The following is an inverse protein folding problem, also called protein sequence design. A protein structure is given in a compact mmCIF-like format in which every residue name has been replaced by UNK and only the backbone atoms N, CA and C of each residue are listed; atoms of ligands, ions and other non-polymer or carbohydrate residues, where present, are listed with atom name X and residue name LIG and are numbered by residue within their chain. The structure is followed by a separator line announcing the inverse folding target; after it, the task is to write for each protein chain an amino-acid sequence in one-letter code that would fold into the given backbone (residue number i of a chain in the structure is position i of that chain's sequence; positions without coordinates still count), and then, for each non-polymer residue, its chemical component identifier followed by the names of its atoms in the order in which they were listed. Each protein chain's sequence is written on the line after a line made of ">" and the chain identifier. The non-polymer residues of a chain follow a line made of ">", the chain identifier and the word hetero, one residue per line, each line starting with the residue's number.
data_IF_905590558537
#
_entry.id   IF_905590558537
#
_cell.length_a   1.000
_cell.length_b   1.000
_cell.length_c   1.000
_cell.angle_alpha   90.00
_cell.angle_beta   90.00
_cell.angle_gamma   90.00
#
_symmetry.space_group_name_H-M   'P 1'
#
loop_
_entity.id
_entity.type
_entity.pdbx_description
1 polymer ?
#
# COMPACT_ATOMS: atom_id res chain seq x y z
N UNK A 1 -13.46 -11.16 17.83
CA UNK A 1 -13.74 -9.73 18.30
C UNK A 1 -12.35 -9.58 19.07
N UNK A 2 -12.16 -8.41 19.27
CA UNK A 2 -10.95 -7.65 20.00
C UNK A 2 -11.82 -7.48 21.34
N UNK A 3 -10.49 -8.32 22.11
CA UNK A 3 -12.10 -8.31 23.82
C UNK A 3 -11.90 -6.73 24.40
N UNK A 4 -10.73 -5.93 24.21
CA UNK A 4 -11.04 -4.92 25.09
C UNK A 4 -11.74 -3.24 23.84
N UNK A 5 -10.92 -3.29 22.56
CA UNK A 5 -12.05 -1.94 21.93
C UNK A 5 -13.19 -2.51 21.52
N UNK A 6 -13.91 -3.69 21.59
CA UNK A 6 -15.28 -4.15 21.52
C UNK A 6 -16.27 -3.46 23.20
N UNK A 7 -15.51 -3.23 23.78
CA UNK A 7 -16.21 -3.08 25.32
C UNK A 7 -16.04 -1.27 24.94
N UNK A 8 -14.90 -0.53 24.83
CA UNK A 8 -14.79 1.15 24.15
C UNK A 8 -15.53 1.78 23.14
N UNK A 9 -16.19 0.84 22.45
CA UNK A 9 -16.80 1.00 21.59
C UNK A 9 -18.56 1.03 21.83
N UNK A 10 -19.92 1.58 21.56
CA UNK A 10 -21.16 1.75 21.38
C UNK A 10 -21.40 0.33 21.07
N UNK A 11 -22.40 -0.42 21.88
CA UNK A 11 -22.53 -2.31 21.62
C UNK A 11 -23.14 -2.54 20.44
N UNK A 12 -22.40 -3.00 19.85
CA UNK A 12 -22.72 -3.36 17.76
C UNK A 12 -22.25 -2.72 17.44
N UNK A 13 -21.17 -2.07 17.75
CA UNK A 13 -20.40 -1.30 16.49
C UNK A 13 -19.29 -1.98 16.01
N UNK A 14 -18.98 -3.07 16.94
CA UNK A 14 -17.18 -3.65 16.50
C UNK A 14 -17.78 -4.37 15.80
N UNK A 15 -16.85 -4.46 14.70
CA UNK A 15 -17.81 -5.36 13.23
C UNK A 15 -16.30 -7.09 13.55
N UNK A 16 -17.03 -7.81 13.42
CA UNK A 16 -16.35 -9.38 13.87
C UNK A 16 -16.11 -9.79 12.34
N UNK A 17 -14.33 -10.20 12.19
CA UNK A 17 -13.86 -10.56 11.44
C UNK A 17 -13.16 -12.49 11.47
N UNK A 18 -13.63 -12.91 10.83
CA UNK A 18 -13.14 -14.07 10.38
C UNK A 18 -11.41 -14.75 10.22
N UNK A 19 -10.88 -15.42 10.75
CA UNK A 19 -10.02 -15.76 10.77
C UNK A 19 -9.26 -17.45 10.23
N UNK A 20 -9.11 -17.95 9.04
CA UNK A 20 -8.33 -19.24 9.25
C UNK A 20 -7.19 -19.75 9.01
N UNK A 21 -6.21 -19.87 9.52
CA UNK A 21 -4.84 -19.73 9.28
C UNK A 21 -4.58 -21.86 9.55
N UNK A 22 -3.76 -22.30 9.17
CA UNK A 22 -3.81 -23.53 8.88
C UNK A 22 -1.90 -23.25 8.45
N UNK A 23 -1.33 -24.60 8.67
CA UNK A 23 0.16 -24.50 8.45
C UNK A 23 0.22 -25.28 7.32
N UNK A 24 -0.90 -26.35 6.90
CA UNK A 24 -1.24 -27.10 6.01
C UNK A 24 -1.61 -26.16 3.81
N UNK A 25 -2.60 -25.15 4.88
CA UNK A 25 -3.19 -24.63 3.46
C UNK A 25 -2.75 -23.00 3.54
N UNK A 26 -3.40 -22.21 3.94
CA UNK A 26 -3.41 -20.95 4.39
C UNK A 26 -2.30 -20.05 5.54
N UNK A 27 -1.44 -20.38 5.33
CA UNK A 27 -0.58 -20.22 6.75
C UNK A 27 -0.27 -19.19 6.79
N UNK A 28 -0.07 -18.09 5.56
CA UNK A 28 0.27 -16.48 5.81
C UNK A 28 -0.28 -15.32 4.78
N UNK A 29 -0.90 -15.17 5.70
CA UNK A 29 -2.11 -13.56 5.49
C UNK A 29 -1.30 -12.38 4.97
N UNK A 30 -1.03 -12.01 4.09
CA UNK A 30 -1.09 -10.63 3.83
C UNK A 30 -2.35 -9.50 3.46
N UNK A 31 -1.99 -8.74 4.28
CA UNK A 31 -3.56 -8.14 4.75
C UNK A 31 -3.03 -7.31 4.38
N UNK A 32 -3.69 -6.17 3.20
CA UNK A 32 -3.22 -5.18 2.59
C UNK A 32 -4.85 -3.67 3.18
N UNK A 33 -4.22 -2.89 3.14
CA UNK A 33 -5.84 -1.42 2.85
C UNK A 33 -5.07 -0.33 3.60
N UNK A 34 -5.77 0.67 4.02
CA UNK A 34 -5.27 1.72 4.18
C UNK A 34 -5.03 1.90 5.62
N UNK A 35 -4.22 2.65 6.34
CA UNK A 35 -3.54 3.27 7.63
C UNK A 35 -5.35 3.26 8.19
N UNK A 36 -5.00 3.28 9.61
CA UNK A 36 -6.65 3.41 9.68
C UNK A 36 -7.72 2.95 9.57
N UNK A 37 -7.41 1.51 8.70
CA UNK A 37 -8.44 1.19 8.36
C UNK A 37 -8.89 -0.60 9.39
N UNK A 38 -8.34 -0.73 10.54
CA UNK A 38 -8.11 -1.69 11.29
C UNK A 38 -7.21 -3.07 11.53
N UNK A 39 -5.98 -2.56 10.62
CA UNK A 39 -5.26 -4.04 10.29
C UNK A 39 -4.62 -4.32 12.14
N UNK A 40 -3.93 -3.26 12.22
CA UNK A 40 -2.89 -3.36 13.73
C UNK A 40 -4.54 -4.49 14.93
N UNK A 41 -5.70 -3.42 14.73
CA UNK A 41 -6.45 -4.42 15.67
C UNK A 41 -6.59 -5.26 15.34
N UNK A 42 -7.07 -6.13 13.71
CA UNK A 42 -6.82 -7.05 13.69
C UNK A 42 -5.66 -8.20 13.74
N UNK A 43 -4.77 -7.42 13.87
CA UNK A 43 -3.52 -8.45 14.68
C UNK A 43 -3.85 -9.02 15.76
N UNK A 44 -3.70 -7.54 16.54
CA UNK A 44 -3.39 -7.70 18.12
C UNK A 44 -5.13 -8.70 18.52
N UNK A 45 -6.45 -8.20 17.98
CA UNK A 45 -7.32 -9.11 18.43
C UNK A 45 -6.95 -11.14 18.32
N UNK A 46 -6.14 -11.15 16.89
CA UNK A 46 -6.09 -12.67 16.98
C UNK A 46 -4.80 -13.02 18.22
N UNK A 47 -4.25 -12.35 17.84
CA UNK A 47 -2.85 -12.57 19.15
C UNK A 47 -3.47 -12.86 20.49
N UNK A 48 -4.43 -12.16 20.85
CA UNK A 48 -4.90 -11.74 22.25
C UNK A 48 -5.74 -12.96 22.08
N UNK A 49 -6.95 -13.64 21.04
CA UNK A 49 -7.13 -14.57 21.03
C UNK A 49 -6.69 -16.02 21.48
N UNK A 50 -5.59 -16.19 20.76
CA UNK A 50 -4.44 -17.22 21.26
C UNK A 50 -3.97 -17.40 22.97
N UNK A 51 -3.69 -15.90 23.11
CA UNK A 51 -3.62 -15.48 24.75
C UNK A 51 -4.75 -16.15 25.59
N UNK A 52 -6.06 -15.98 25.39
CA UNK A 52 -7.06 -16.09 26.00
C UNK A 52 -7.38 -17.72 25.87
N UNK A 53 -7.50 -18.02 24.77
CA UNK A 53 -7.61 -19.69 24.71
C UNK A 53 -6.62 -20.64 25.60
N UNK A 54 -5.15 -20.36 25.21
CA UNK A 54 -4.28 -21.11 25.66
C UNK A 54 -4.33 -20.98 27.39
N UNK A 55 -4.68 -19.61 28.26
CA UNK A 55 -4.86 -19.62 29.85
C UNK A 55 -6.21 -20.63 30.28
N UNK A 56 -6.99 -20.68 29.23
CA UNK A 56 -7.87 -21.60 29.41
C UNK A 56 -9.35 -20.82 29.98
N UNK A 57 -9.25 -19.25 29.49
CA UNK A 57 -10.60 -18.52 29.30
C UNK A 57 -11.34 -19.28 27.99
N UNK A 58 -12.34 -18.66 28.25
CA UNK A 58 -13.78 -18.69 26.95
C UNK A 58 -12.87 -17.19 26.04
N UNK A 59 -13.14 -17.44 24.18
CA UNK A 59 -12.80 -15.98 23.66
C UNK A 59 -13.88 -15.53 23.12
N UNK A 60 -13.48 -14.24 22.75
CA UNK A 60 -14.37 -13.55 21.73
C UNK A 60 -14.63 -13.56 20.54
N UNK A 61 -15.17 -15.14 20.38
CA UNK A 61 -15.46 -15.32 18.96
C UNK A 61 -16.84 -15.78 19.06
N UNK A 62 -17.24 -16.53 18.14
CA UNK A 62 -19.00 -17.32 18.00
C UNK A 62 -18.27 -19.03 18.34
N UNK A 63 -17.50 -18.80 17.04
CA UNK A 63 -16.56 -20.41 17.25
C UNK A 63 -15.04 -20.12 16.97
N UNK A 64 -14.63 -21.13 17.59
CA UNK A 64 -13.05 -21.11 17.50
C UNK A 64 -11.88 -22.35 17.80
N UNK A 65 -11.42 -22.98 16.92
CA UNK A 65 -10.52 -23.72 16.98
C UNK A 65 -8.75 -23.64 16.66
N UNK A 66 -8.17 -23.84 18.18
CA UNK A 66 -6.80 -23.12 18.38
C UNK A 66 -5.65 -24.13 18.48
N UNK A 67 -5.42 -24.30 17.73
CA UNK A 67 -4.05 -25.12 17.50
C UNK A 67 -3.22 -24.17 18.51
N UNK A 68 -2.29 -25.40 19.13
CA UNK A 68 -1.24 -24.97 20.48
C UNK A 68 0.25 -23.98 19.35
N UNK A 69 0.22 -23.01 20.56
CA UNK A 69 1.49 -22.01 19.79
C UNK A 69 1.94 -21.86 20.82
N UNK A 70 3.63 -21.56 20.69
CA UNK A 70 4.50 -22.01 21.88
C UNK A 70 5.46 -20.90 22.02
N UNK A 71 4.86 -19.55 20.91
CA UNK A 71 5.45 -18.07 20.66
C UNK A 71 4.26 -17.70 19.97
N UNK A 72 4.07 -16.14 20.26
CA UNK A 72 3.26 -15.01 19.64
C UNK A 72 4.40 -14.32 19.29
N UNK A 73 4.83 -13.88 18.23
CA UNK A 73 5.22 -12.99 18.02
C UNK A 73 4.83 -11.77 17.22
N UNK A 74 5.21 -10.68 18.29
CA UNK A 74 4.57 -9.49 17.69
C UNK A 74 5.52 -7.82 17.07
N UNK A 75 5.61 -7.81 15.67
CA UNK A 75 6.11 -6.47 15.71
C UNK A 75 4.60 -5.68 14.98
N UNK A 76 3.84 -5.12 16.24
CA UNK A 76 2.93 -4.09 16.03
C UNK A 76 3.32 -2.86 16.37
N UNK A 77 3.49 -1.60 15.86
CA UNK A 77 4.38 -0.38 16.37
C UNK A 77 3.80 0.11 17.63
N UNK A 78 5.17 0.17 18.44
CA UNK A 78 4.48 0.79 19.98
C UNK A 78 5.22 2.45 19.29
N UNK A 79 4.19 3.20 20.72
CA UNK A 79 4.68 4.49 20.41
C UNK A 79 5.95 5.01 20.70
N UNK A 80 6.56 5.99 19.75
CA UNK A 80 7.58 6.12 19.69
C UNK A 80 8.88 6.60 20.63
N UNK A 81 9.32 4.52 20.86
CA UNK A 81 10.71 4.76 21.99
C UNK A 81 11.51 5.82 21.85
N UNK A 82 11.23 7.14 21.71
CA UNK A 82 12.30 8.04 20.96
C UNK A 82 13.50 8.29 22.31
N UNK A 83 13.49 7.54 23.17
CA UNK A 83 14.13 7.82 24.55
C UNK A 83 15.64 7.27 24.63
N UNK A 84 15.66 6.15 23.70
CA UNK A 84 17.39 5.44 23.24
C UNK A 84 18.13 5.95 22.19
N UNK A 85 17.50 7.30 21.59
CA UNK A 85 18.90 8.04 20.49
C UNK A 85 18.76 6.50 19.27
N UNK A 86 18.34 5.74 19.32
CA UNK A 86 18.48 4.47 17.86
C UNK A 86 17.52 5.25 17.35
N UNK A 87 17.93 4.55 15.83
CA UNK A 87 16.95 4.94 14.78
C UNK A 87 15.90 4.23 14.44
N UNK A 88 14.45 4.60 14.62
CA UNK A 88 13.46 3.64 14.59
C UNK A 88 13.08 2.67 13.77
N UNK A 89 14.07 2.94 12.31
CA UNK A 89 14.13 1.61 11.34
C UNK A 89 15.43 0.10 12.18
N UNK A 90 16.10 0.91 12.97
CA UNK A 90 16.99 0.50 13.38
C UNK A 90 16.40 -0.68 14.47
N UNK A 91 15.59 -0.29 15.19
CA UNK A 91 14.89 -1.05 16.45
C UNK A 91 13.48 -1.99 15.57
N UNK A 92 12.86 -1.52 14.59
CA UNK A 92 12.47 -2.38 13.67
C UNK A 92 13.27 -3.31 13.04
N UNK A 93 14.06 -3.39 12.58
CA UNK A 93 15.27 -4.75 12.08
C UNK A 93 15.26 -5.39 13.19
N UNK A 94 16.24 -5.20 14.57
CA UNK A 94 16.11 -5.80 15.59
C UNK A 94 15.01 -6.95 16.26
N UNK A 95 13.38 -5.79 16.33
CA UNK A 95 12.71 -6.85 16.43
C UNK A 95 12.79 -7.86 15.47
N UNK A 96 12.12 -7.48 14.20
CA UNK A 96 11.95 -8.42 12.97
C UNK A 96 13.29 -9.79 12.82
N UNK A 97 14.37 -9.10 13.03
CA UNK A 97 15.69 -10.26 13.54
C UNK A 97 15.46 -11.71 14.66
N UNK A 98 15.00 -10.76 15.62
CA UNK A 98 14.36 -11.56 17.02
C UNK A 98 13.05 -12.27 16.72
N UNK A 99 12.48 -12.21 15.65
CA UNK A 99 11.40 -12.80 15.44
C UNK A 99 11.76 -13.89 14.71
N UNK A 100 12.54 -13.52 13.19
CA UNK A 100 13.14 -14.93 12.48
C UNK A 100 13.99 -15.68 13.31
N UNK A 101 15.04 -15.33 13.97
CA UNK A 101 15.85 -16.54 14.71
C UNK A 101 15.12 -17.55 15.73
N UNK A 102 14.21 -16.62 16.21
CA UNK A 102 13.43 -17.47 17.76
C UNK A 102 12.20 -18.18 17.19
N UNK A 103 11.37 -17.71 16.32
CA UNK A 103 10.01 -18.22 15.42
C UNK A 103 10.16 -19.85 15.76
N UNK A 104 9.18 -20.60 15.61
CA UNK A 104 9.42 -21.98 15.20
C UNK A 104 7.66 -22.54 14.43
N UNK A 105 8.01 -23.32 13.86
CA UNK A 105 6.59 -23.74 13.05
C UNK A 105 5.23 -23.22 13.94
N UNK A 106 5.16 -23.92 14.98
CA UNK A 106 3.88 -23.62 15.84
C UNK A 106 4.16 -22.49 16.33
N UNK A 107 4.49 -21.72 16.20
CA UNK A 107 4.67 -19.83 16.56
C UNK A 107 3.34 -19.41 15.84
N UNK A 108 3.19 -17.95 16.20
CA UNK A 108 2.30 -17.07 15.56
C UNK A 108 2.85 -15.96 15.48
N UNK A 109 2.77 -15.80 14.03
CA UNK A 109 3.93 -14.06 13.67
C UNK A 109 2.50 -13.14 13.44
N UNK A 110 3.02 -11.73 14.07
CA UNK A 110 2.28 -10.77 13.62
C UNK A 110 3.18 -9.67 13.29
N UNK A 111 3.17 -9.44 12.20
CA UNK A 111 3.98 -8.53 11.81
C UNK A 111 2.71 -7.22 11.21
N UNK A 112 3.65 -6.08 11.31
CA UNK A 112 2.48 -4.67 10.80
C UNK A 112 3.54 -3.11 10.80
N UNK A 113 3.48 -3.39 9.10
CA UNK A 113 3.91 -2.45 8.26
C UNK A 113 5.75 -2.78 8.53
N UNK A 114 6.57 -3.87 8.55
CA UNK A 114 7.96 -3.89 8.41
C UNK A 114 8.44 -3.40 6.83
N UNK A 115 9.48 -2.53 7.13
CA UNK A 115 10.46 -1.58 5.82
C UNK A 115 9.94 -0.34 5.55
N UNK A 116 9.02 -0.05 6.61
CA UNK A 116 8.19 1.69 6.65
C UNK A 116 9.44 2.85 6.28
N UNK A 117 10.18 2.87 7.18
CA UNK A 117 11.42 3.10 7.76
C UNK A 117 12.41 3.73 7.10
N UNK A 118 12.55 2.76 5.98
CA UNK A 118 13.64 2.85 4.75
C UNK A 118 13.00 3.78 3.72
N UNK A 119 13.88 3.53 2.44
CA UNK A 119 13.34 3.95 1.37
C UNK A 119 12.48 2.57 0.88
N UNK A 120 11.77 3.36 -0.20
CA UNK A 120 10.37 2.55 -0.71
C UNK A 120 10.53 1.36 -1.46
N UNK A 121 11.76 1.15 -1.52
CA UNK A 121 12.93 -0.46 -2.31
C UNK A 121 12.96 -1.29 -1.66
N UNK A 122 14.13 -0.66 -0.84
CA UNK A 122 14.53 -1.43 0.52
C UNK A 122 13.62 -1.66 1.03
N UNK A 123 12.46 -1.14 1.54
CA UNK A 123 11.76 -1.92 2.69
C UNK A 123 10.77 -2.27 1.75
N UNK A 124 10.76 -2.75 0.62
CA UNK A 124 9.54 -3.48 0.11
C UNK A 124 10.49 -5.06 -0.13
N UNK A 125 11.91 -4.34 -0.54
CA UNK A 125 12.74 -5.50 -0.68
C UNK A 125 13.42 -6.57 0.78
N UNK A 126 12.85 -5.68 1.68
CA UNK A 126 12.95 -6.70 3.32
C UNK A 126 12.04 -7.22 3.84
N UNK A 127 10.61 -6.65 3.18
CA UNK A 127 9.52 -6.88 3.43
C UNK A 127 9.26 -8.40 2.97
N UNK A 128 8.98 -8.47 1.75
CA UNK A 128 9.47 -9.72 0.55
C UNK A 128 10.46 -10.62 1.27
N UNK A 129 11.53 -10.35 1.50
CA UNK A 129 12.46 -11.03 1.89
C UNK A 129 12.32 -11.93 3.54
N UNK A 130 11.35 -11.46 4.24
CA UNK A 130 11.13 -11.41 5.79
C UNK A 130 9.97 -12.56 5.41
N UNK A 131 9.18 -12.03 4.86
CA UNK A 131 8.07 -12.98 4.62
C UNK A 131 8.21 -14.69 3.27
N UNK A 132 8.92 -14.12 2.91
CA UNK A 132 9.50 -15.28 2.23
C UNK A 132 10.54 -16.50 3.22
N UNK A 133 11.33 -15.84 3.65
CA UNK A 133 12.17 -16.52 4.72
C UNK A 133 11.04 -17.34 5.56
N UNK A 134 9.76 -16.04 6.62
CA UNK A 134 8.94 -17.25 7.38
C UNK A 134 7.98 -18.40 5.98
N UNK A 135 7.95 -17.91 4.93
CA UNK A 135 6.99 -19.22 3.98
C UNK A 135 8.36 -20.46 4.09
N UNK A 136 9.43 -20.54 3.98
CA UNK A 136 10.44 -21.34 3.40
C UNK A 136 11.16 -22.14 4.59
N UNK A 137 11.68 -21.11 5.51
CA UNK A 137 12.25 -21.78 6.12
C UNK A 137 11.50 -21.84 7.84
N UNK A 138 10.89 -21.26 8.37
CA UNK A 138 9.96 -21.03 9.42
C UNK A 138 9.10 -21.71 9.19
N UNK A 139 8.25 -21.85 8.38
CA UNK A 139 6.48 -22.21 8.38
C UNK A 139 6.08 -22.41 9.35
N UNK A 140 6.17 -20.53 10.06
CA UNK A 140 4.57 -20.22 10.82
C UNK A 140 3.35 -19.68 10.25
N UNK A 141 2.24 -20.04 11.26
CA UNK A 141 1.10 -19.33 11.00
C UNK A 141 1.47 -17.60 11.15
N UNK A 142 1.32 -16.99 9.85
CA UNK A 142 1.44 -15.44 10.22
C UNK A 142 0.61 -14.32 9.59
N UNK A 143 0.22 -13.37 9.92
CA UNK A 143 -0.40 -12.37 9.35
C UNK A 143 0.04 -11.13 9.76
N UNK A 144 0.91 -10.70 8.18
CA UNK A 144 1.33 -9.72 7.88
C UNK A 144 0.45 -8.25 7.20
N UNK A 145 0.90 -7.24 7.97
CA UNK A 145 -0.50 -5.91 7.52
C UNK A 145 1.10 -5.26 6.89
N UNK A 146 0.39 -4.82 5.61
CA UNK A 146 1.28 -3.91 4.81
C UNK A 146 0.94 -2.87 4.19
N UNK A 147 1.20 -1.85 3.62
CA UNK A 147 1.21 -0.73 2.49
C UNK A 147 1.44 -1.12 1.47
N UNK A 148 2.62 -2.26 1.56
CA UNK A 148 2.81 -2.44 -0.02
C UNK A 148 2.29 -3.27 -0.68
N UNK A 149 1.13 -2.88 -1.86
CA UNK A 149 0.46 -3.57 -2.56
C UNK A 149 1.60 -4.72 -3.18
N UNK A 150 2.77 -4.24 -3.87
CA UNK A 150 3.50 -5.28 -4.58
C UNK A 150 3.65 -6.70 -3.94
N UNK A 151 3.34 -6.92 -2.77
CA UNK A 151 3.66 -8.30 -1.83
C UNK A 151 2.33 -9.08 -2.14
N UNK A 152 1.21 -8.39 -2.31
CA UNK A 152 0.01 -9.20 -3.24
C UNK A 152 0.60 -10.40 -4.19
N UNK A 153 1.29 -9.79 -4.93
CA UNK A 153 1.61 -11.16 -5.95
C UNK A 153 2.52 -12.11 -5.53
N UNK A 154 3.28 -12.07 -3.67
CA UNK A 154 3.66 -13.43 -3.57
C UNK A 154 2.84 -14.65 -3.37
N UNK A 155 1.21 -14.39 -3.12
CA UNK A 155 0.15 -15.55 -3.79
C UNK A 155 0.02 -16.31 -4.72
N UNK A 156 0.58 -15.45 -5.77
CA UNK A 156 0.57 -16.19 -6.94
C UNK A 156 2.30 -17.17 -7.24
N UNK A 157 2.65 -16.51 -6.11
CA UNK A 157 3.93 -17.42 -6.45
C UNK A 157 4.35 -18.51 -5.29
N UNK A 158 3.24 -18.32 -3.74
CA UNK A 158 3.90 -19.17 -3.09
C UNK A 158 1.95 -19.90 -2.52
N UNK A 159 1.74 -21.38 -3.22
CA UNK A 159 0.92 -21.87 -2.98
C UNK A 159 0.25 -21.33 -1.17
N UNK A 160 1.00 -21.16 0.20
CA UNK A 160 0.55 -21.30 1.38
C UNK A 160 0.10 -19.62 1.51
N UNK A 161 0.47 -18.91 0.81
CA UNK A 161 0.26 -17.31 0.96
C UNK A 161 -0.97 -17.10 0.07
N UNK A 162 -1.62 -16.07 0.83
CA UNK A 162 -3.01 -15.48 0.70
C UNK A 162 -3.10 -14.08 0.74
N UNK A 163 -4.06 -13.45 0.39
CA UNK A 163 -4.20 -12.43 0.04
C UNK A 163 -5.74 -11.89 0.98
N UNK A 164 -5.88 -10.71 1.86
CA UNK A 164 -7.09 -10.47 2.40
C UNK A 164 -6.64 -9.09 2.41
N UNK A 165 -7.96 -8.47 2.19
CA UNK A 165 -7.86 -6.67 2.07
C UNK A 165 -8.72 -6.36 3.29
N UNK A 166 -9.02 -4.96 4.13
CA UNK A 166 -10.12 -4.17 4.72
C UNK A 166 -10.72 -3.90 3.71
N UNK A 167 -12.19 -3.92 3.49
CA UNK A 167 -13.31 -3.65 3.00
C UNK A 167 -13.61 -1.86 2.84
N UNK A 168 -13.33 -1.06 1.80
CA UNK A 168 -13.87 0.20 1.73
C UNK A 168 -15.13 0.13 0.67
N UNK A 169 -15.27 0.75 1.29
CA UNK A 169 -16.93 1.42 0.82
C UNK A 169 -16.69 2.88 0.55
N UNK A 170 -17.09 3.28 -1.20
CA UNK A 170 -17.02 4.76 -1.88
C UNK A 170 -18.38 4.96 -1.64
N UNK A 171 -18.83 6.07 -1.21
CA UNK A 171 -20.04 6.73 -1.26
C UNK A 171 -19.95 8.40 -1.70
N UNK A 172 -20.46 8.81 -3.01
CA UNK A 172 -20.11 9.68 -3.02
C UNK A 172 -18.85 10.45 -3.46
N UNK A 173 -18.39 11.35 -2.57
CA UNK A 173 -16.91 12.01 -2.18
C UNK A 173 -15.82 11.25 -1.19
N UNK A 174 -16.44 10.51 -0.35
CA UNK A 174 -16.54 10.12 1.04
C UNK A 174 -15.68 8.84 0.92
N UNK A 175 -15.17 8.30 1.86
CA UNK A 175 -14.48 6.60 1.69
C UNK A 175 -15.22 6.46 3.35
N UNK A 176 -16.10 4.98 3.38
CA UNK A 176 -16.46 4.89 4.88
C UNK A 176 -15.59 3.60 4.93
N UNK A 177 -14.69 3.27 6.30
CA UNK A 177 -14.10 2.42 6.43
C UNK A 177 -15.40 1.33 7.21
N UNK A 178 -15.10 -0.31 6.40
CA UNK A 178 -15.89 -1.03 6.63
C UNK A 178 -15.58 -2.08 7.93
N UNK A 179 -14.21 -1.71 8.44
CA UNK A 179 -13.45 -2.69 9.53
C UNK A 179 -13.94 -4.37 8.69
N UNK A 180 -14.39 -4.48 7.62
CA UNK A 180 -14.48 -6.28 7.50
C UNK A 180 -13.29 -6.42 6.87
N UNK A 181 -12.83 -7.51 7.08
CA UNK A 181 -11.79 -8.32 6.57
C UNK A 181 -12.31 -9.09 4.80
N UNK A 182 -12.03 -9.03 4.00
CA UNK A 182 -12.52 -10.20 2.80
C UNK A 182 -11.61 -10.25 1.60
N UNK A 183 -11.28 -11.67 1.13
CA UNK A 183 -9.98 -12.54 0.58
C UNK A 183 -9.88 -11.26 -0.70
N UNK A 184 -8.62 -11.12 -1.27
CA UNK A 184 -8.08 -10.61 -2.25
C UNK A 184 -7.02 -9.31 -2.01
N UNK A 185 -6.32 -8.69 -2.64
CA UNK A 185 -5.55 -7.79 -2.85
C UNK A 185 -6.09 -6.39 -2.79
N UNK A 186 -5.53 -5.44 -2.29
CA UNK A 186 -6.01 -3.96 -3.06
C UNK A 186 -5.08 -3.37 -3.80
N UNK A 187 -5.26 -3.06 -4.77
CA UNK A 187 -4.48 -1.92 -6.05
C UNK A 187 -4.32 -0.89 -5.25
N UNK A 188 -5.68 0.00 -4.85
CA UNK A 188 -5.72 1.39 -4.61
C UNK A 188 -5.24 1.87 -3.20
N UNK A 189 -4.56 3.37 -3.49
CA UNK A 189 -3.51 3.58 -2.34
C UNK A 189 -4.78 4.89 -2.14
N UNK A 190 -5.52 5.07 -0.66
CA UNK A 190 -6.31 5.84 -0.33
C UNK A 190 -5.73 6.85 0.18
N UNK A 191 -4.50 7.27 0.50
CA UNK A 191 -3.58 8.34 1.46
C UNK A 191 -4.46 9.79 1.09
N UNK A 192 -4.60 9.94 -0.15
CA UNK A 192 -4.89 11.08 -0.54
C UNK A 192 -6.63 11.64 0.14
N UNK A 193 -7.49 10.45 0.22
CA UNK A 193 -9.03 10.61 0.47
C UNK A 193 -9.00 10.46 1.90
N UNK A 194 -7.89 9.74 2.73
CA UNK A 194 -8.36 9.39 4.31
C UNK A 194 -7.55 11.30 4.64
N UNK A 195 -6.45 12.05 3.41
CA UNK A 195 -6.32 13.07 4.14
C UNK A 195 -7.47 14.11 3.79
N UNK A 196 -8.23 14.02 2.78
CA UNK A 196 -9.75 14.70 2.61
C UNK A 196 -10.43 14.75 4.41
N UNK A 197 -10.49 13.35 4.84
CA UNK A 197 -11.13 12.70 5.96
C UNK A 197 -10.33 13.58 7.42
N UNK A 198 -8.94 13.84 7.20
CA UNK A 198 -8.55 14.39 8.36
C UNK A 198 -8.67 15.93 8.27
N UNK A 199 -9.51 16.38 7.29
CA UNK A 199 -9.95 18.13 7.22
C UNK A 199 -8.96 18.58 6.43
N UNK A 200 -8.24 18.31 5.63
CA UNK A 200 -6.97 19.08 5.11
C UNK A 200 -7.70 19.78 4.20
N UNK A 201 -7.51 21.00 4.06
CA UNK A 201 -7.58 21.67 2.86
C UNK A 201 -7.82 21.59 1.20
N UNK A 202 -8.84 22.22 0.85
CA UNK A 202 -9.87 20.95 -0.28
C UNK A 202 -8.51 21.93 -1.74
N UNK A 203 -8.26 22.89 -1.63
CA UNK A 203 -6.76 23.48 -2.39
C UNK A 203 -5.70 22.30 -2.35
N UNK A 204 -5.72 21.68 -0.99
CA UNK A 204 -4.19 21.03 -0.94
C UNK A 204 -4.63 19.52 -1.56
N UNK A 205 -6.13 18.89 -1.29
CA UNK A 205 -6.37 18.07 -1.98
C UNK A 205 -6.59 17.83 -3.30
N UNK A 206 -7.15 18.87 -4.20
CA UNK A 206 -6.62 19.01 -5.40
C UNK A 206 -5.81 19.28 -6.20
N UNK A 207 -4.56 19.52 -5.38
CA UNK A 207 -3.12 19.39 -5.72
C UNK A 207 -2.50 18.23 -5.24
N UNK A 208 -2.63 17.56 -4.28
CA UNK A 208 -2.49 16.28 -4.26
C UNK A 208 -2.72 15.27 -5.24
N UNK A 209 -4.31 15.35 -5.56
CA UNK A 209 -4.58 14.85 -6.72
C UNK A 209 -3.99 15.13 -8.29
N UNK A 210 -3.51 16.29 -8.68
CA UNK A 210 -2.73 16.60 -9.67
C UNK A 210 -1.26 16.08 -10.09
N UNK A 211 -0.90 16.14 -8.10
CA UNK A 211 0.79 15.50 -8.38
C UNK A 211 1.21 14.16 -8.49
N UNK A 212 -0.18 12.86 -7.94
CA UNK A 212 -0.62 11.67 -7.84
C UNK A 212 -0.63 11.03 -9.33
N UNK A 213 -1.08 12.07 -10.24
CA UNK A 213 -1.28 11.43 -11.84
C UNK A 213 -0.17 11.90 -12.26
N UNK A 214 0.66 12.97 -12.11
CA UNK A 214 1.58 13.18 -12.74
C UNK A 214 2.93 12.07 -12.23
N UNK A 215 3.21 11.86 -11.07
CA UNK A 215 3.86 10.63 -10.72
C UNK A 215 3.35 9.54 -11.68
N UNK A 216 2.48 9.31 -11.36
CA UNK A 216 1.93 7.55 -11.88
C UNK A 216 2.37 7.40 -13.52
N UNK A 217 2.23 8.55 -14.16
CA UNK A 217 2.56 8.77 -15.52
C UNK A 217 4.24 8.72 -15.90
N UNK A 218 4.60 8.13 -14.94
CA UNK A 218 6.52 7.99 -14.81
C UNK A 218 6.65 9.03 -15.80
N UNK A 219 6.34 10.55 -16.21
CA UNK A 219 6.91 11.10 -17.15
C UNK A 219 8.22 12.62 -15.95
N UNK A 220 8.08 12.24 -14.89
CA UNK A 220 8.48 13.08 -14.18
C UNK A 220 10.00 12.22 -13.54
N UNK A 221 11.34 12.46 -13.80
CA UNK A 221 12.23 12.77 -12.28
C UNK A 221 11.73 13.18 -11.12
N UNK A 222 12.51 12.57 -10.17
CA UNK A 222 12.33 13.39 -8.77
C UNK A 222 13.19 14.46 -8.90
N UNK A 223 14.00 14.45 -9.95
CA UNK A 223 14.74 16.36 -10.09
C UNK A 223 13.82 17.13 -11.11
N UNK A 224 12.47 16.51 -11.37
CA UNK A 224 11.87 17.07 -12.18
C UNK A 224 10.40 18.06 -11.67
N UNK A 225 10.22 17.22 -10.52
CA UNK A 225 9.13 17.27 -9.72
C UNK A 225 9.25 18.64 -8.64
N UNK A 226 10.75 18.92 -8.54
CA UNK A 226 11.30 19.83 -7.18
C UNK A 226 11.21 21.34 -8.44
N UNK A 227 11.74 21.19 -9.63
CA UNK A 227 11.55 21.94 -10.72
C UNK A 227 9.91 22.26 -11.16
N UNK A 228 9.51 21.61 -11.42
CA UNK A 228 8.17 21.66 -12.37
C UNK A 228 6.55 21.80 -11.23
N UNK A 229 7.11 21.53 -9.64
CA UNK A 229 6.34 21.91 -8.59
C UNK A 229 6.27 23.36 -8.14
N UNK A 230 7.72 23.87 -8.44
CA UNK A 230 7.83 25.58 -8.91
C UNK A 230 7.28 26.00 -10.01
N UNK A 231 7.16 25.57 -11.30
CA UNK A 231 7.06 25.61 -12.51
C UNK A 231 5.54 26.24 -12.53
N UNK A 232 4.93 25.32 -11.82
CA UNK A 232 3.29 25.13 -11.65
C UNK A 232 2.54 26.38 -11.06
N UNK A 233 3.51 27.11 -10.17
CA UNK A 233 2.99 28.21 -9.14
C UNK A 233 2.72 29.64 -10.04
N UNK A 234 4.37 29.55 -11.40
CA UNK A 234 4.36 30.37 -12.07
C UNK A 234 4.71 30.45 -13.51
N UNK A 235 3.40 31.01 -14.31
CA UNK A 235 3.29 30.39 -15.79
C UNK A 235 2.42 29.28 -16.21
N UNK A 236 1.03 29.86 -16.38
CA UNK A 236 0.56 29.26 -17.74
C UNK A 236 1.48 29.05 -18.43
N UNK A 237 1.82 27.43 -19.30
CA UNK A 237 2.81 27.14 -19.94
C UNK A 237 1.68 26.01 -20.66
N UNK A 238 1.40 25.79 -21.52
CA UNK A 238 0.98 26.91 -23.00
C UNK A 238 2.78 26.31 -23.77
N UNK A 239 2.93 25.45 -23.32
CA UNK A 239 4.66 24.81 -24.06
C UNK A 239 5.73 24.03 -23.58
N UNK A 240 4.34 22.66 -23.38
CA UNK A 240 5.29 21.47 -23.18
C UNK A 240 4.22 20.19 -23.69
N UNK A 241 3.56 20.64 -24.63
CA UNK A 241 3.03 19.56 -25.59
C UNK A 241 4.31 18.55 -25.91
N UNK A 242 3.79 17.65 -26.01
CA UNK A 242 4.61 16.10 -26.85
C UNK A 242 4.48 17.22 -28.37
N UNK A 243 5.22 17.19 -29.35
CA UNK A 243 5.11 17.44 -30.74
C UNK A 243 4.45 16.81 -31.22
N UNK A 244 3.60 17.59 -31.76
CA UNK A 244 2.48 16.73 -32.58
C UNK A 244 3.48 16.49 -34.18
N UNK A 245 2.62 15.57 -34.56
CA UNK A 245 3.03 14.96 -35.88
C UNK A 245 3.66 15.63 -37.05
N UNK A 246 2.63 16.67 -37.15
CA UNK A 246 2.59 18.25 -37.96
C UNK A 246 4.30 18.79 -37.46
N UNK A 247 4.35 18.97 -36.15
CA UNK A 247 5.78 19.85 -35.84
C UNK A 247 6.91 19.14 -35.96
N UNK A 248 6.82 17.80 -36.27
CA UNK A 248 8.23 16.51 -36.41
C UNK A 248 8.22 16.78 -37.97
N UNK A 249 6.66 17.17 -38.65
CA UNK A 249 7.00 17.15 -40.27
C UNK A 249 7.89 18.81 -41.19
N UNK A 250 7.47 19.53 -39.82
CA UNK A 250 8.02 21.20 -40.12
C UNK A 250 9.33 21.08 -40.18
N UNK A 251 9.93 20.61 -38.97
CA UNK A 251 11.42 20.61 -38.83
C UNK A 251 12.07 20.04 -39.82
N UNK A 252 11.73 18.79 -40.44
CA UNK A 252 11.87 18.06 -41.91
C UNK A 252 12.17 19.11 -43.14
N UNK A 253 11.94 20.31 -43.09
CA UNK A 253 11.48 20.99 -44.30
C UNK A 253 12.34 21.89 -44.16
N UNK A 254 13.52 22.00 -45.69
CA UNK A 254 14.43 22.84 -45.86
C UNK A 254 14.24 24.28 -46.90
N UNK A 255 13.67 25.41 -46.24
CA UNK A 255 13.09 26.45 -46.67
C UNK A 255 13.63 27.20 -47.68
N UNK A 256 15.05 27.11 -47.54
CA UNK A 256 15.63 27.47 -48.77
C UNK A 256 15.91 26.89 -50.05
N UNK A 257 15.65 25.33 -50.48
CA UNK A 257 15.22 24.67 -50.89
C UNK A 257 13.72 24.42 -51.47
N UNK A 258 13.24 24.84 -51.01
CA UNK A 258 11.67 24.47 -51.41
C UNK A 258 11.28 25.00 -52.48
N UNK A 259 10.69 25.02 -52.95
CA UNK A 259 10.27 25.78 -54.55
C UNK A 259 8.58 26.36 -53.94
N UNK A 260 8.23 27.56 -54.60
CA UNK A 260 6.93 28.13 -53.48
C UNK A 260 5.56 27.38 -54.12
N UNK A 261 5.95 26.22 -54.79
CA UNK A 261 4.58 25.63 -55.68
C UNK A 261 4.53 24.00 -54.52
N UNK A 262 5.60 23.98 -53.88
CA UNK A 262 6.18 23.04 -53.08
C UNK A 262 5.92 23.39 -51.69
N UNK A 263 5.68 24.65 -51.23
CA UNK A 263 5.55 25.22 -49.86
C UNK A 263 4.02 24.99 -49.71
N UNK A 264 3.21 25.31 -51.12
CA UNK A 264 2.16 25.32 -51.17
C UNK A 264 1.43 23.96 -50.84
N UNK A 265 1.50 22.98 -51.33
CA UNK A 265 1.87 21.30 -51.01
C UNK A 265 2.09 20.95 -50.05
N UNK A 266 3.22 21.00 -49.43
CA UNK A 266 3.39 21.01 -48.07
C UNK A 266 2.77 21.24 -46.95
N UNK A 267 1.84 22.64 -47.25
CA UNK A 267 1.34 23.82 -46.19
C UNK A 267 0.10 23.04 -46.69
N UNK A 268 -0.51 22.48 -47.42
CA UNK A 268 -1.46 21.77 -47.85
C UNK A 268 -1.70 20.04 -46.75
N UNK A 269 -0.69 19.28 -46.94
CA UNK A 269 -0.34 18.55 -46.39
C UNK A 269 -0.47 18.48 -44.86
N UNK A 270 0.07 19.76 -44.01
CA UNK A 270 0.01 19.65 -43.23
C UNK A 270 -1.19 19.89 -42.66
N UNK A 271 -2.14 20.70 -43.00
CA UNK A 271 -3.77 21.17 -42.87
C UNK A 271 -4.15 19.43 -42.83
N UNK A 272 -3.95 18.73 -44.01
CA UNK A 272 -4.97 17.43 -43.98
C UNK A 272 -4.35 17.29 -42.53
N UNK A 273 -2.92 16.47 -41.79
CA UNK A 273 -2.79 15.98 -40.91
C UNK A 273 -3.04 16.87 -38.90
N UNK A 274 -3.66 17.58 -39.27
CA UNK A 274 -4.36 18.68 -38.26
C UNK A 274 -6.21 18.07 -38.24
N UNK A 275 -6.72 17.75 -39.22
CA UNK A 275 -7.88 17.61 -39.46
C UNK A 275 -8.20 15.90 -38.89
N UNK A 276 -7.15 15.08 -39.41
CA UNK A 276 -7.48 13.58 -38.63
C UNK A 276 -7.08 13.20 -36.91
N UNK A 277 -6.54 14.10 -36.09
CA UNK A 277 -6.33 14.09 -35.19
C UNK A 277 -7.45 14.29 -34.11
#
# INVERSE_FOLDING_TARGET
>A
RHSVIENLLPPGSFIANDLDLSVERDRIMVLTGPNMSGKSTYLRQNGLIVILAQIGSFVPAEKARIGLVDRVFTRVGAIDNLARGQSTFLVEMIESSNILHNATEKSLILLDEVGRGTSTFDGLSIAWSVVEYINENIRARTIFATHYHELTGMADIYERIFNCQVSVKRWEDQIIFLHKIIPGGCDDSYGIEVARLAGVPRKAITRSKELLRLLESGKFSQSQLAKGIHKTINQRSLFDAVPSAVEEELKKIDLERTTPIEALRILNKLKEMMDDE
#
